data_IF_734738672289
#
_entry.id   IF_734738672289
#
_cell.length_a   1.000
_cell.length_b   1.000
_cell.length_c   1.000
_cell.angle_alpha   90.00
_cell.angle_beta   90.00
_cell.angle_gamma   90.00
#
_symmetry.space_group_name_H-M   'P 1'
#
loop_
_entity.id
_entity.type
_entity.pdbx_description
1 polymer ?
#
# COMPACT_ATOMS: atom_id res chain seq x y z
N UNK A 1 9.96 9.82 -2.44
CA UNK A 1 11.50 10.55 -2.70
C UNK A 1 11.82 10.73 -4.08
N UNK A 2 11.44 12.43 -4.43
CA UNK A 2 11.64 12.67 -6.13
C UNK A 2 13.25 13.29 -5.97
N UNK A 3 13.60 12.58 -7.28
CA UNK A 3 14.93 13.14 -7.72
C UNK A 3 14.88 13.45 -9.19
N UNK A 4 16.09 14.78 -9.46
CA UNK A 4 16.19 15.18 -10.70
C UNK A 4 17.18 14.51 -11.23
N UNK A 5 17.74 14.04 -12.02
CA UNK A 5 19.16 13.53 -12.28
C UNK A 5 18.96 14.16 -14.37
N UNK A 6 20.14 14.38 -14.23
CA UNK A 6 20.68 14.69 -16.12
C UNK A 6 21.62 13.78 -16.89
N UNK A 7 22.14 13.03 -16.09
CA UNK A 7 22.81 11.72 -16.92
C UNK A 7 24.23 12.09 -16.76
N UNK A 8 24.72 13.34 -16.06
CA UNK A 8 26.39 14.00 -16.07
C UNK A 8 26.50 14.44 -15.15
N UNK A 9 25.46 14.60 -13.95
CA UNK A 9 26.00 15.45 -12.65
C UNK A 9 25.14 14.38 -11.61
N UNK A 10 25.46 14.54 -10.19
CA UNK A 10 24.83 13.80 -9.23
C UNK A 10 23.64 14.48 -9.06
N UNK A 11 22.57 13.17 -8.52
CA UNK A 11 21.28 12.97 -8.65
C UNK A 11 20.92 13.63 -7.65
N UNK A 12 19.69 14.72 -7.49
CA UNK A 12 19.32 15.91 -6.73
C UNK A 12 18.10 15.34 -6.11
N UNK A 13 17.82 15.35 -5.12
CA UNK A 13 16.58 15.34 -4.03
C UNK A 13 16.08 16.90 -4.28
N UNK A 14 14.61 16.33 -4.63
CA UNK A 14 13.22 17.89 -5.00
C UNK A 14 13.04 17.64 -3.86
N UNK A 15 12.16 16.49 -3.33
CA UNK A 15 10.86 16.36 -2.02
C UNK A 15 11.20 14.90 -1.37
N UNK A 16 10.44 14.79 -0.21
CA UNK A 16 10.43 13.65 0.09
C UNK A 16 8.80 13.15 0.99
N UNK A 17 7.74 12.72 -0.15
CA UNK A 17 6.87 12.81 0.52
C UNK A 17 6.46 11.68 1.09
N UNK A 18 6.74 11.62 2.24
CA UNK A 18 7.01 10.67 3.20
C UNK A 18 5.29 9.93 3.78
N UNK A 19 4.44 10.86 3.24
CA UNK A 19 2.90 10.36 4.21
C UNK A 19 1.89 10.15 3.29
N UNK A 20 1.85 10.03 2.12
CA UNK A 20 0.86 9.77 0.91
C UNK A 20 2.28 8.97 -0.16
N UNK A 21 2.00 7.89 -0.33
CA UNK A 21 2.69 6.54 -1.18
C UNK A 21 1.67 6.49 -2.11
N UNK A 22 1.50 7.82 -3.25
CA UNK A 22 1.32 7.84 -4.49
C UNK A 22 2.01 6.76 -4.98
N UNK A 23 1.86 6.67 -6.18
CA UNK A 23 2.20 5.33 -7.53
C UNK A 23 3.04 4.02 -6.75
N UNK A 24 2.42 3.86 -5.68
CA UNK A 24 2.98 2.73 -4.73
C UNK A 24 2.79 1.17 -5.81
N UNK A 25 1.02 1.26 -5.87
CA UNK A 25 0.36 0.35 -6.37
C UNK A 25 1.17 0.02 -7.60
N UNK A 26 1.39 1.00 -8.76
CA UNK A 26 2.12 0.81 -10.19
C UNK A 26 3.46 0.66 -10.06
N UNK A 27 4.03 0.58 -9.14
CA UNK A 27 5.79 0.46 -8.92
C UNK A 27 6.06 -0.78 -8.09
N UNK A 28 4.77 -1.12 -7.33
CA UNK A 28 5.31 -2.68 -6.79
C UNK A 28 4.45 -3.65 -7.61
N UNK A 29 3.17 -3.52 -7.83
CA UNK A 29 2.59 -4.58 -8.59
C UNK A 29 2.29 -4.76 -9.88
N UNK A 30 1.71 -3.34 -10.16
CA UNK A 30 1.36 -3.08 -11.98
C UNK A 30 2.51 -3.11 -12.97
N UNK A 31 3.82 -2.71 -12.51
CA UNK A 31 4.88 -2.65 -13.25
C UNK A 31 5.48 -4.44 -13.49
N UNK A 32 5.05 -5.14 -12.27
CA UNK A 32 5.65 -6.19 -12.07
C UNK A 32 4.55 -7.00 -13.02
N UNK A 33 3.35 -7.25 -13.64
CA UNK A 33 1.90 -7.70 -14.43
C UNK A 33 2.79 -7.24 -15.49
N UNK A 34 3.54 -5.80 -15.90
CA UNK A 34 3.93 -5.90 -17.28
C UNK A 34 4.64 -6.48 -17.78
N UNK A 35 5.89 -6.40 -16.69
CA UNK A 35 6.95 -7.48 -16.99
C UNK A 35 7.07 -8.97 -17.21
N UNK A 36 5.72 -9.69 -16.34
CA UNK A 36 5.47 -11.14 -17.09
C UNK A 36 4.87 -11.00 -17.92
N UNK A 37 3.70 -10.33 -18.53
CA UNK A 37 3.53 -10.32 -20.04
C UNK A 37 4.69 -9.86 -21.07
N UNK A 38 5.33 -9.00 -20.68
CA UNK A 38 6.73 -8.68 -21.41
C UNK A 38 7.68 -9.56 -21.44
N UNK A 39 8.02 -10.61 -20.96
CA UNK A 39 8.57 -11.84 -20.71
C UNK A 39 7.86 -13.01 -20.97
N UNK A 40 6.87 -13.03 -21.02
CA UNK A 40 5.80 -13.94 -21.64
C UNK A 40 5.72 -13.98 -23.36
N UNK A 41 5.76 -12.47 -24.07
CA UNK A 41 5.52 -12.02 -25.26
C UNK A 41 7.01 -11.91 -26.03
N UNK A 42 8.19 -11.96 -25.14
CA UNK A 42 9.42 -12.08 -25.91
C UNK A 42 10.05 -10.75 -26.14
N UNK A 43 9.12 -9.54 -25.78
CA UNK A 43 9.86 -8.34 -26.03
C UNK A 43 10.94 -8.05 -24.61
N UNK A 44 10.87 -8.61 -24.16
CA UNK A 44 12.74 -8.56 -22.85
C UNK A 44 12.73 -9.76 -22.78
N UNK A 45 14.20 -9.89 -22.61
CA UNK A 45 14.33 -11.39 -22.18
C UNK A 45 13.59 -12.16 -20.77
N UNK A 46 13.55 -13.54 -21.21
CA UNK A 46 13.08 -13.98 -20.01
C UNK A 46 13.20 -13.94 -18.60
N UNK A 47 14.77 -13.67 -18.29
CA UNK A 47 15.42 -13.64 -16.72
C UNK A 47 15.07 -12.26 -16.41
N UNK A 48 14.72 -11.29 -17.24
CA UNK A 48 14.66 -10.05 -17.05
C UNK A 48 14.77 -9.56 -15.37
N UNK A 49 13.52 -8.89 -14.64
CA UNK A 49 13.16 -8.90 -13.30
C UNK A 49 13.09 -7.29 -13.24
N UNK A 50 12.29 -7.37 -12.05
CA UNK A 50 12.05 -5.91 -11.66
C UNK A 50 13.42 -5.29 -11.15
N UNK A 51 13.30 -4.10 -10.26
CA UNK A 51 14.31 -3.60 -10.10
C UNK A 51 14.14 -3.68 -8.42
N UNK A 52 12.99 -3.29 -8.10
CA UNK A 52 12.52 -2.68 -6.82
C UNK A 52 12.06 -4.15 -6.09
N UNK A 53 11.89 -4.13 -4.78
CA UNK A 53 11.06 -5.39 -3.82
C UNK A 53 10.23 -4.74 -2.95
N UNK A 54 9.20 -3.68 -3.33
CA UNK A 54 8.32 -3.10 -2.16
C UNK A 54 7.25 -4.03 -2.12
N UNK A 55 7.09 -5.03 -3.14
CA UNK A 55 5.96 -5.45 -1.82
C UNK A 55 6.18 -6.94 -0.93
N UNK A 56 7.80 -7.56 -1.69
CA UNK A 56 8.34 -8.33 -0.04
C UNK A 56 8.37 -7.66 0.54
N UNK A 57 8.79 -5.76 0.40
CA UNK A 57 9.29 -5.15 1.75
C UNK A 57 8.28 -5.00 2.65
N UNK A 58 7.11 -4.84 1.90
CA UNK A 58 5.67 -4.16 2.69
C UNK A 58 4.90 -5.77 3.44
N UNK A 59 4.82 -7.03 2.52
CA UNK A 59 5.01 -7.83 3.53
C UNK A 59 5.80 -8.01 4.67
N UNK A 60 6.75 -7.90 4.48
CA UNK A 60 7.76 -8.36 5.47
C UNK A 60 8.00 -7.02 6.99
N UNK A 61 7.30 -6.20 6.35
CA UNK A 61 7.22 -5.49 7.36
C UNK A 61 6.07 -5.18 7.87
N UNK A 62 4.66 -5.27 7.36
CA UNK A 62 3.46 -6.07 8.02
C UNK A 62 3.68 -7.10 8.90
N UNK A 63 4.29 -8.04 8.43
CA UNK A 63 4.41 -9.45 9.61
C UNK A 63 5.40 -9.17 10.64
N UNK A 64 6.54 -7.59 10.55
CA UNK A 64 7.11 -7.55 12.11
C UNK A 64 6.15 -6.31 12.60
N UNK A 65 5.30 -5.51 12.12
CA UNK A 65 4.60 -5.59 12.81
C UNK A 65 3.06 -6.04 12.95
N UNK A 66 2.94 -7.30 13.15
CA UNK A 66 1.51 -8.67 12.99
C UNK A 66 1.00 -7.81 14.65
N UNK A 67 -0.04 -8.07 14.34
CA UNK A 67 -0.58 -7.88 15.52
C UNK A 67 -1.88 -8.92 15.99
N UNK A 68 -3.05 -9.56 16.97
CA UNK A 68 -3.85 -10.25 16.76
C UNK A 68 -5.36 -9.25 16.95
N UNK A 69 -5.10 -7.75 17.03
CA UNK A 69 -5.86 -6.85 16.69
C UNK A 69 -6.97 -6.65 15.41
N UNK A 70 -7.41 -6.90 14.62
CA UNK A 70 -7.98 -6.68 13.59
C UNK A 70 -7.19 -5.01 13.07
N UNK A 71 -6.75 -4.99 12.04
CA UNK A 71 -5.93 -3.68 11.31
C UNK A 71 -6.98 -3.48 10.41
N UNK A 72 -7.29 -2.21 10.65
CA UNK A 72 -8.84 -1.42 9.67
C UNK A 72 -7.69 -0.56 8.38
N UNK A 73 -7.85 -1.02 7.16
CA UNK A 73 -7.80 -0.22 6.00
C UNK A 73 -8.61 0.74 5.66
N UNK A 74 -8.50 2.26 6.05
CA UNK A 74 -9.78 3.32 5.69
C UNK A 74 -9.28 4.36 4.53
N UNK A 75 -10.26 4.71 3.79
CA UNK A 75 -10.03 5.90 2.97
C UNK A 75 -11.60 6.69 2.67
N UNK A 76 -11.60 7.96 2.21
CA UNK A 76 -12.82 8.74 2.15
C UNK A 76 -13.79 8.04 0.69
N UNK A 77 -14.66 8.00 0.88
CA UNK A 77 -15.79 7.79 0.51
C UNK A 77 -15.23 8.62 -1.37
N UNK A 78 -15.80 7.95 -2.44
CA UNK A 78 -15.82 8.56 -3.84
C UNK A 78 -14.24 9.09 -4.26
N UNK A 79 -12.98 8.26 -3.79
CA UNK A 79 -11.45 8.36 -3.71
C UNK A 79 -11.31 7.22 -4.63
N UNK A 80 -11.54 6.91 -5.69
CA UNK A 80 -10.67 5.80 -6.01
C UNK A 80 -9.65 5.22 -6.09
N UNK A 81 -8.65 6.70 -6.61
CA UNK A 81 -6.82 6.17 -6.46
C UNK A 81 -6.75 5.89 -4.99
N UNK A 82 -7.54 6.65 -3.75
CA UNK A 82 -7.29 6.12 -2.51
C UNK A 82 -7.70 4.49 -2.36
N UNK A 83 -8.57 4.52 -3.15
CA UNK A 83 -9.35 2.96 -2.69
C UNK A 83 -8.87 1.95 -3.07
N UNK A 84 -7.95 1.93 -4.09
CA UNK A 84 -7.20 1.21 -4.90
C UNK A 84 -5.42 1.00 -4.09
N UNK A 85 -5.25 1.89 -3.76
CA UNK A 85 -3.53 2.19 -2.73
C UNK A 85 -3.86 1.64 -1.64
N UNK A 86 -5.18 1.94 -0.66
CA UNK A 86 -5.91 0.81 0.54
C UNK A 86 -5.74 -0.53 0.37
N UNK A 87 -6.26 -1.07 -0.47
CA UNK A 87 -6.74 -2.56 -1.00
C UNK A 87 -5.37 -2.87 -1.02
N UNK A 88 -4.02 -2.54 -2.08
CA UNK A 88 -3.00 -2.83 -2.22
C UNK A 88 -2.41 -2.89 -0.77
N UNK A 89 -2.74 -2.16 0.16
CA UNK A 89 -1.82 -2.43 0.90
C UNK A 89 -2.74 -3.21 2.34
N UNK A 90 -3.67 -3.48 1.97
CA UNK A 90 -4.57 -4.49 2.54
C UNK A 90 -4.34 -5.55 2.29
N UNK A 91 -4.31 -5.71 1.04
CA UNK A 91 -3.48 -7.25 -0.04
C UNK A 91 -2.36 -7.18 0.98
N UNK A 92 -1.69 -6.59 1.00
CA UNK A 92 0.10 -6.89 1.61
C UNK A 92 -0.05 -7.75 2.92
N UNK A 93 -0.78 -6.81 3.85
CA UNK A 93 -1.15 -7.26 5.33
C UNK A 93 -1.88 -8.49 5.07
N UNK A 94 -2.56 -8.70 4.21
CA UNK A 94 -3.11 -10.04 4.77
C UNK A 94 -2.18 -11.21 4.26
N UNK A 95 -1.64 -11.31 2.94
CA UNK A 95 -0.52 -12.02 2.47
C UNK A 95 0.94 -12.14 4.04
N UNK A 96 0.79 -10.75 4.74
CA UNK A 96 1.18 -11.32 5.78
C UNK A 96 0.83 -11.94 6.97
N UNK A 97 -0.13 -12.01 6.98
CA UNK A 97 -1.42 -12.58 8.08
C UNK A 97 -1.86 -12.20 8.67
N UNK A 98 -2.02 -11.05 8.82
CA UNK A 98 -2.19 -9.79 9.60
C UNK A 98 -4.26 -10.21 9.21
N UNK A 99 -4.98 -9.60 10.44
CA UNK A 99 -6.46 -10.04 9.86
C UNK A 99 -6.71 -8.84 9.86
N UNK A 100 -7.05 -8.02 8.23
CA UNK A 100 -7.58 -6.68 8.01
C UNK A 100 -8.78 -6.86 7.48
N UNK A 101 -9.07 -5.50 7.61
CA UNK A 101 -10.81 -4.96 7.19
C UNK A 101 -10.42 -3.78 6.50
N UNK A 102 -11.68 -3.48 6.06
CA UNK A 102 -11.95 -1.77 5.01
C UNK A 102 -13.03 -1.61 5.81
N UNK A 103 -12.91 0.05 6.23
CA UNK A 103 -13.83 0.99 6.62
C UNK A 103 -13.89 2.23 5.83
N UNK A 104 -14.86 3.04 5.10
CA UNK A 104 -14.75 4.36 4.90
C UNK A 104 -14.96 5.16 6.38
N UNK A 105 -14.35 6.39 5.88
CA UNK A 105 -14.35 7.28 7.06
C UNK A 105 -15.12 8.10 7.66
N UNK A 106 -16.45 7.89 6.81
CA UNK A 106 -17.83 8.29 6.82
C UNK A 106 -18.95 7.06 7.67
N UNK A 107 -18.14 6.33 7.45
CA UNK A 107 -19.01 4.91 8.18
C UNK A 107 -18.13 4.54 9.70
N UNK A 108 -17.43 5.63 10.54
CA UNK A 108 -16.69 5.58 11.44
C UNK A 108 -17.97 6.09 12.32
N UNK A 109 -18.20 5.20 13.53
CA UNK A 109 -19.21 5.47 14.63
C UNK A 109 -18.24 6.17 15.65
N UNK A 110 -18.75 6.74 16.66
CA UNK A 110 -18.05 7.37 17.82
C UNK A 110 -18.95 6.83 19.05
N UNK A 111 -18.31 6.04 19.88
CA UNK A 111 -18.77 4.88 20.81
C UNK A 111 -18.65 6.21 22.01
N UNK A 112 -19.03 5.56 23.29
CA UNK A 112 -19.04 6.07 24.30
C UNK A 112 -17.72 6.47 25.04
N UNK A 113 -17.10 7.35 25.62
CA UNK A 113 -15.89 7.83 26.04
C UNK A 113 -14.87 8.31 24.44
N UNK A 114 -15.55 8.88 23.35
CA UNK A 114 -14.61 9.12 22.20
C UNK A 114 -14.34 8.22 21.60
N UNK A 115 -14.63 6.76 21.33
CA UNK A 115 -13.75 5.95 20.89
C UNK A 115 -14.33 5.68 19.69
N UNK A 116 -13.29 5.40 18.44
CA UNK A 116 -14.28 5.13 16.98
C UNK A 116 -14.15 3.36 17.05
N UNK A 117 -15.81 3.61 16.62
CA UNK A 117 -15.92 1.89 16.10
C UNK A 117 -16.33 1.63 15.06
N UNK A 118 -16.19 0.83 14.70
CA UNK A 118 -16.83 -0.23 13.08
C UNK A 118 -18.61 0.16 13.09
N UNK A 119 -18.97 -0.48 11.55
CA UNK A 119 -20.59 -0.74 11.92
C UNK A 119 -21.23 -1.45 12.48
N UNK A 120 -20.44 -2.32 13.34
CA UNK A 120 -20.64 -3.72 14.25
C UNK A 120 -20.25 -3.20 15.46
N UNK A 121 -20.10 -2.03 15.64
CA UNK A 121 -19.80 -1.00 17.12
C UNK A 121 -18.55 -2.04 17.74
N UNK A 122 -17.21 -2.35 16.83
CA UNK A 122 -16.40 -3.08 17.42
C UNK A 122 -15.38 -1.64 17.79
N UNK A 123 -14.47 -1.35 18.67
CA UNK A 123 -13.74 -0.38 19.19
C UNK A 123 -12.41 -0.80 17.83
N UNK A 124 -12.13 0.35 17.30
CA UNK A 124 -11.08 0.25 16.13
C UNK A 124 -10.02 0.69 16.87
N UNK A 125 -8.35 0.00 17.14
CA UNK A 125 -7.68 -0.05 17.42
C UNK A 125 -6.58 0.53 16.91
N UNK A 126 -6.52 0.47 15.58
CA UNK A 126 -5.47 -0.13 14.90
C UNK A 126 -5.87 0.56 13.39
N UNK A 127 -5.36 1.73 12.77
CA UNK A 127 -5.86 1.81 10.92
C UNK A 127 -4.78 2.66 10.46
N UNK A 128 -5.10 2.14 9.39
CA UNK A 128 -4.12 2.72 7.94
C UNK A 128 -4.96 3.56 7.23
#
# INVERSE_FOLDING_TARGET
MDFAWCGNAPVKLLEYNADTPTSLYESAYFQWLWLEDARRSGIIPRDADQYNAIQERLISRFSELYSREPFYFCCCQDTDEDRSTVLYLQDCAQQAGQESRFIYIEDLGLGVGGVLTDLDDNVIQRAF
#
